data_IF_653852319624
#
_entry.id   IF_653852319624
#
_cell.length_a   1.000
_cell.length_b   1.000
_cell.length_c   1.000
_cell.angle_alpha   90.00
_cell.angle_beta   90.00
_cell.angle_gamma   90.00
#
_symmetry.space_group_name_H-M   'P 1'
#
loop_
_entity.id
_entity.type
_entity.pdbx_description
1 polymer ?
#
# COMPACT_ATOMS: atom_id res chain seq x y z
N UNK A 1 57.09 45.92 -14.90
CA UNK A 1 55.55 45.95 -13.86
C UNK A 1 54.22 45.73 -14.66
N UNK A 2 53.52 44.32 -14.10
CA UNK A 2 53.05 43.25 -14.58
C UNK A 2 51.39 43.61 -13.73
N UNK A 3 50.29 44.27 -14.41
CA UNK A 3 49.09 44.23 -14.04
C UNK A 3 48.63 42.61 -14.53
N UNK A 4 48.02 42.52 -12.93
CA UNK A 4 47.09 41.41 -13.22
C UNK A 4 46.22 41.15 -12.78
N UNK A 5 45.16 41.15 -14.34
CA UNK A 5 43.93 41.33 -14.02
C UNK A 5 42.86 39.91 -13.27
N UNK A 6 42.41 40.25 -12.10
CA UNK A 6 41.20 39.69 -11.36
C UNK A 6 39.82 39.40 -12.07
N UNK A 7 39.72 38.35 -12.78
CA UNK A 7 38.07 37.70 -12.89
C UNK A 7 37.64 37.07 -11.85
N UNK A 8 36.52 37.87 -11.22
CA UNK A 8 35.89 37.63 -10.41
C UNK A 8 34.50 36.52 -11.17
N UNK A 9 34.62 34.94 -11.30
CA UNK A 9 33.46 34.38 -11.62
C UNK A 9 32.56 33.90 -10.62
N UNK A 10 31.62 34.88 -10.49
CA UNK A 10 30.46 34.84 -9.85
C UNK A 10 29.48 33.68 -10.08
N UNK A 11 29.48 32.76 -9.95
CA UNK A 11 28.63 31.39 -9.83
C UNK A 11 27.40 31.63 -9.43
N UNK A 12 26.54 31.67 -10.39
CA UNK A 12 25.02 31.39 -10.36
C UNK A 12 24.39 30.25 -10.37
N UNK A 13 24.64 30.03 -8.67
CA UNK A 13 23.99 28.75 -7.84
C UNK A 13 23.00 28.99 -6.97
N UNK A 14 21.87 29.87 -7.20
CA UNK A 14 21.02 29.56 -6.18
C UNK A 14 19.56 29.92 -6.37
N UNK A 15 19.14 30.31 -7.79
CA UNK A 15 17.70 30.13 -7.91
C UNK A 15 17.27 29.28 -8.77
N UNK A 16 18.27 27.79 -9.47
CA UNK A 16 17.30 26.64 -9.46
C UNK A 16 16.98 25.86 -8.55
N UNK A 17 17.48 26.05 -7.26
CA UNK A 17 17.01 25.07 -6.15
C UNK A 17 15.83 25.27 -5.86
N UNK A 18 15.55 26.22 -5.50
CA UNK A 18 14.51 26.95 -4.86
C UNK A 18 13.29 26.96 -5.17
N UNK A 19 13.16 27.39 -6.47
CA UNK A 19 12.04 27.41 -7.27
C UNK A 19 11.25 25.57 -7.31
N UNK A 20 12.30 24.34 -7.39
CA UNK A 20 11.75 22.98 -7.32
C UNK A 20 11.34 22.85 -6.07
N UNK A 21 11.93 22.96 -4.78
CA UNK A 21 10.72 23.18 -3.50
C UNK A 21 9.71 23.90 -3.63
N UNK A 22 9.08 24.40 -3.87
CA UNK A 22 7.53 24.57 -3.77
C UNK A 22 7.09 24.69 -5.02
N UNK A 23 7.48 23.62 -6.43
CA UNK A 23 6.62 22.92 -6.79
C UNK A 23 6.18 21.43 -6.25
N UNK A 24 7.41 20.92 -5.81
CA UNK A 24 6.92 19.47 -4.37
C UNK A 24 6.16 19.80 -3.82
N UNK A 25 5.19 21.05 -3.74
CA UNK A 25 4.45 21.51 -2.52
C UNK A 25 2.82 21.32 -3.33
N UNK A 26 2.59 20.73 -4.43
CA UNK A 26 1.84 21.12 -5.62
C UNK A 26 1.56 19.74 -5.49
N UNK A 27 0.00 19.38 -5.49
CA UNK A 27 -0.65 18.32 -4.85
C UNK A 27 -0.09 16.76 -6.19
N UNK A 28 0.41 15.72 -6.12
CA UNK A 28 0.81 15.31 -6.65
C UNK A 28 1.85 15.19 -7.70
N UNK A 29 2.74 16.11 -7.26
CA UNK A 29 3.90 16.75 -7.94
C UNK A 29 4.83 15.68 -8.63
N UNK A 30 5.21 15.74 -10.12
CA UNK A 30 5.95 14.94 -10.53
C UNK A 30 6.90 15.13 -11.47
N UNK A 31 7.80 15.40 -11.27
CA UNK A 31 8.85 16.19 -12.19
C UNK A 31 9.25 14.98 -13.00
N UNK A 32 9.32 15.17 -14.48
CA UNK A 32 9.65 13.66 -15.50
C UNK A 32 11.35 14.34 -15.83
N UNK A 33 11.33 15.81 -16.73
CA UNK A 33 12.25 16.33 -16.95
C UNK A 33 12.57 17.62 -17.08
N UNK A 34 13.05 18.81 -17.28
CA UNK A 34 13.97 19.86 -17.31
C UNK A 34 12.43 20.64 -17.78
N UNK A 35 12.08 19.95 -19.06
CA UNK A 35 10.85 20.48 -19.56
C UNK A 35 9.97 19.87 -19.69
N UNK A 36 9.25 18.79 -19.26
CA UNK A 36 8.20 18.44 -18.25
C UNK A 36 8.07 17.92 -17.27
N UNK A 37 6.76 18.81 -16.70
CA UNK A 37 6.34 17.82 -15.26
C UNK A 37 4.80 17.67 -15.24
N UNK A 38 4.24 16.91 -14.21
CA UNK A 38 2.94 16.54 -14.36
C UNK A 38 1.95 16.99 -12.56
N UNK A 39 1.17 17.31 -12.32
CA UNK A 39 0.58 17.15 -11.21
C UNK A 39 -1.05 17.16 -11.16
N UNK A 40 -1.66 17.15 -9.84
CA UNK A 40 -2.47 16.86 -9.54
C UNK A 40 -3.51 19.01 -9.53
N UNK A 41 -4.43 18.64 -8.61
CA UNK A 41 -4.50 20.16 -8.70
C UNK A 41 -4.08 21.24 -8.19
N UNK A 42 -4.92 22.45 -8.55
CA UNK A 42 -3.78 23.48 -8.73
C UNK A 42 -4.55 24.57 -7.58
N UNK A 43 -3.63 25.11 -6.82
CA UNK A 43 -4.28 25.93 -5.45
C UNK A 43 -3.85 27.79 -5.88
N UNK A 44 -4.49 28.63 -5.38
CA UNK A 44 -4.19 30.02 -5.82
C UNK A 44 -2.27 30.20 -4.93
N UNK A 45 -2.07 30.90 -6.22
CA UNK A 45 -0.52 30.82 -5.98
C UNK A 45 0.23 29.87 -6.64
N UNK A 46 -0.12 28.52 -7.02
CA UNK A 46 0.47 27.64 -8.38
C UNK A 46 0.91 28.01 -9.21
N UNK A 47 -0.25 28.42 -10.29
CA UNK A 47 0.20 29.35 -11.21
C UNK A 47 1.81 30.04 -10.99
N UNK A 48 1.31 30.82 -10.81
CA UNK A 48 2.96 31.48 -10.48
C UNK A 48 4.05 30.86 -9.98
N UNK A 49 3.95 30.03 -9.13
CA UNK A 49 5.14 28.91 -9.04
C UNK A 49 5.45 28.62 -10.22
N UNK A 50 4.38 27.63 -11.29
CA UNK A 50 4.65 27.13 -12.60
C UNK A 50 5.32 28.50 -13.31
N UNK A 51 4.82 29.53 -13.41
CA UNK A 51 5.92 30.57 -14.06
C UNK A 51 6.87 30.90 -13.81
N UNK A 52 7.38 30.90 -12.44
CA UNK A 52 8.93 31.36 -11.95
C UNK A 52 9.68 30.40 -11.86
N UNK A 53 9.40 28.78 -12.18
CA UNK A 53 10.08 27.12 -12.59
C UNK A 53 10.35 27.45 -14.33
N UNK A 54 9.84 28.38 -15.01
CA UNK A 54 10.27 28.50 -16.29
C UNK A 54 9.38 27.79 -17.36
N UNK A 55 8.14 27.53 -16.94
CA UNK A 55 6.74 26.71 -17.68
C UNK A 55 6.30 27.77 -18.26
N UNK A 56 5.85 27.42 -19.52
CA UNK A 56 5.28 28.14 -20.56
C UNK A 56 4.15 27.95 -21.54
N UNK A 57 3.40 26.71 -21.36
CA UNK A 57 2.85 26.09 -21.83
C UNK A 57 1.94 25.03 -20.46
N UNK A 58 0.79 25.02 -20.28
CA UNK A 58 0.05 24.54 -19.20
C UNK A 58 -1.40 23.66 -20.04
N UNK A 59 -1.24 22.43 -19.45
CA UNK A 59 -2.72 21.55 -20.10
C UNK A 59 -3.48 20.98 -18.74
N UNK A 60 -4.36 21.03 -19.29
CA UNK A 60 -5.70 20.74 -17.95
C UNK A 60 -6.71 19.92 -18.54
N UNK A 61 -5.73 18.32 -17.76
CA UNK A 61 -6.88 17.55 -18.22
C UNK A 61 -8.09 16.70 -16.86
N UNK A 62 -8.95 18.18 -16.54
CA UNK A 62 -10.35 18.27 -16.08
C UNK A 62 -11.14 18.83 -16.35
N UNK A 63 -12.00 17.71 -16.46
CA UNK A 63 -13.52 17.98 -17.22
C UNK A 63 -14.72 19.39 -16.11
N UNK A 64 -15.35 20.55 -16.55
CA UNK A 64 -15.82 21.34 -16.03
C UNK A 64 -15.61 22.98 -16.74
N UNK A 65 -15.77 23.64 -15.81
CA UNK A 65 -15.61 24.83 -15.71
C UNK A 65 -14.38 25.64 -15.19
N UNK A 66 -12.97 25.66 -15.96
CA UNK A 66 -11.74 26.29 -15.48
C UNK A 66 -11.60 27.88 -16.16
N UNK A 67 -12.59 28.60 -16.55
CA UNK A 67 -12.60 29.79 -16.79
C UNK A 67 -11.35 30.42 -15.92
N UNK A 68 -11.87 30.85 -14.71
CA UNK A 68 -10.75 31.25 -13.77
C UNK A 68 -9.31 30.51 -14.23
N UNK A 69 -8.81 29.49 -13.96
CA UNK A 69 -7.69 28.85 -14.50
C UNK A 69 -6.72 29.60 -15.44
N UNK A 70 -7.28 29.27 -16.38
CA UNK A 70 -7.75 30.03 -17.75
C UNK A 70 -6.92 31.41 -17.58
N UNK A 71 -7.85 32.16 -17.00
CA UNK A 71 -7.87 33.85 -17.37
C UNK A 71 -6.22 34.00 -16.28
N UNK A 72 -6.20 32.78 -15.37
CA UNK A 72 -4.95 33.31 -14.66
C UNK A 72 -3.39 32.93 -14.98
N UNK A 73 -3.57 31.61 -15.83
CA UNK A 73 -2.53 30.84 -16.89
C UNK A 73 -2.47 31.93 -17.35
N UNK A 74 -2.97 32.90 -18.30
CA UNK A 74 -2.91 33.72 -20.01
C UNK A 74 -2.11 34.86 -18.64
N UNK A 75 -2.96 35.27 -17.83
CA UNK A 75 -2.59 36.66 -17.05
C UNK A 75 -1.25 37.02 -16.35
N UNK A 76 -0.77 35.24 -16.52
CA UNK A 76 0.62 35.07 -15.66
C UNK A 76 1.66 35.16 -17.04
N UNK A 77 0.99 35.10 -18.67
CA UNK A 77 1.97 35.18 -20.02
C UNK A 77 2.33 33.59 -20.01
N UNK A 78 1.66 32.75 -19.78
CA UNK A 78 1.67 31.38 -20.14
C UNK A 78 0.76 30.98 -21.35
N UNK A 79 1.00 29.70 -22.39
CA UNK A 79 -0.56 29.25 -23.13
C UNK A 79 -1.21 28.05 -21.95
N UNK A 80 -2.43 28.13 -22.45
CA UNK A 80 -3.03 27.54 -21.94
C UNK A 80 -4.25 26.51 -22.71
N UNK A 81 -3.96 25.37 -22.35
CA UNK A 81 -5.45 24.20 -23.48
C UNK A 81 -6.18 23.45 -21.91
N UNK A 82 -7.20 23.15 -22.15
CA UNK A 82 -7.81 22.18 -21.55
C UNK A 82 -8.79 21.27 -22.29
N UNK A 83 -8.29 19.89 -21.66
CA UNK A 83 -9.02 18.61 -22.52
C UNK A 83 -10.22 17.91 -21.65
N UNK A 84 -10.73 18.08 -22.02
CA UNK A 84 -12.11 17.54 -20.65
C UNK A 84 -12.24 16.05 -21.09
N UNK A 85 -11.13 15.39 -20.34
CA UNK A 85 -10.98 13.81 -20.15
C UNK A 85 -11.80 12.94 -19.21
N UNK A 86 -13.06 12.34 -19.48
CA UNK A 86 -13.34 11.99 -18.63
C UNK A 86 -13.01 10.84 -17.90
N UNK A 87 -12.64 10.24 -16.87
CA UNK A 87 -12.05 9.62 -15.63
C UNK A 87 -11.80 8.43 -16.08
N UNK A 88 -13.59 7.69 -16.29
CA UNK A 88 -14.86 6.30 -15.98
C UNK A 88 -14.66 6.31 -17.20
N UNK A 89 -14.01 7.01 -18.62
CA UNK A 89 -13.96 6.52 -20.17
C UNK A 89 -13.05 7.04 -20.96
N UNK A 90 -11.42 7.34 -20.77
CA UNK A 90 -10.86 7.91 -21.15
C UNK A 90 -10.36 7.56 -22.68
N UNK A 91 -10.72 8.56 -23.72
CA UNK A 91 -10.53 8.39 -25.14
C UNK A 91 -9.30 8.59 -25.99
N UNK A 92 -9.91 8.34 -27.47
CA UNK A 92 -8.38 8.13 -27.83
C UNK A 92 -8.52 9.32 -28.65
N UNK A 93 -9.26 9.93 -28.82
CA UNK A 93 -9.88 11.33 -29.23
C UNK A 93 -8.83 12.39 -28.41
N UNK A 94 -9.43 12.27 -26.92
CA UNK A 94 -8.66 13.26 -25.56
C UNK A 94 -7.04 12.99 -26.47
N UNK A 95 -6.39 12.09 -26.04
CA UNK A 95 -5.62 11.39 -26.24
C UNK A 95 -4.68 11.84 -27.48
N UNK A 96 -5.15 12.11 -28.37
CA UNK A 96 -4.98 12.50 -30.03
C UNK A 96 -5.04 14.08 -29.70
N UNK A 97 -5.82 15.10 -28.84
CA UNK A 97 -5.81 16.16 -28.82
C UNK A 97 -4.76 16.54 -27.50
N UNK A 98 -4.15 16.01 -26.95
CA UNK A 98 -3.06 16.15 -25.95
C UNK A 98 -1.88 16.07 -27.00
N UNK A 99 -1.84 14.89 -27.49
CA UNK A 99 -0.21 15.01 -29.02
C UNK A 99 -0.28 16.13 -29.71
N UNK A 100 -1.33 16.59 -30.58
CA UNK A 100 -1.04 18.07 -30.91
C UNK A 100 -0.67 19.02 -30.19
N UNK A 101 -1.13 19.30 -29.20
CA UNK A 101 -0.89 20.33 -28.19
C UNK A 101 0.29 20.27 -27.64
N UNK A 102 1.29 18.94 -27.54
CA UNK A 102 2.62 18.71 -26.93
C UNK A 102 3.50 19.24 -28.16
N UNK A 103 3.01 18.39 -29.01
CA UNK A 103 3.75 18.91 -30.94
C UNK A 103 3.75 20.77 -30.47
N UNK A 104 2.29 21.12 -31.23
CA UNK A 104 2.59 22.54 -31.49
C UNK A 104 3.24 23.36 -30.24
N UNK A 105 3.70 22.64 -29.07
CA UNK A 105 4.56 23.28 -27.93
C UNK A 105 5.64 22.95 -28.30
N UNK A 106 6.16 22.49 -28.80
CA UNK A 106 7.88 21.98 -28.52
C UNK A 106 9.03 22.73 -28.61
N UNK A 107 9.53 22.56 -27.81
CA UNK A 107 10.68 23.50 -27.01
C UNK A 107 10.57 24.73 -26.26
N UNK A 108 9.24 24.31 -25.83
CA UNK A 108 8.70 24.74 -24.35
C UNK A 108 8.53 23.92 -23.27
N UNK A 109 8.54 24.96 -21.81
CA UNK A 109 8.55 24.50 -20.87
C UNK A 109 6.90 23.81 -20.42
N UNK A 110 6.76 22.32 -20.86
CA UNK A 110 5.05 22.16 -20.50
C UNK A 110 4.70 21.49 -18.47
N UNK A 111 3.78 21.92 -18.80
CA UNK A 111 3.21 21.72 -17.38
C UNK A 111 1.56 20.92 -17.85
N UNK A 112 1.39 19.94 -17.14
CA UNK A 112 0.16 19.02 -17.44
C UNK A 112 -0.36 18.90 -16.14
N UNK A 113 -1.46 18.97 -15.63
CA UNK A 113 -2.66 18.66 -14.16
C UNK A 113 -3.43 18.01 -14.53
N UNK A 114 -4.09 17.54 -13.48
CA UNK A 114 -5.73 17.10 -13.22
C UNK A 114 -5.66 17.38 -12.44
N UNK A 115 -6.71 16.20 -11.35
CA UNK A 115 -7.01 16.75 -10.13
C UNK A 115 -6.21 15.55 -8.90
N UNK A 116 -5.58 14.67 -9.54
CA UNK A 116 -4.76 13.95 -8.73
C UNK A 116 -2.90 12.96 -9.38
N UNK A 117 -2.86 14.03 -10.64
CA UNK A 117 -2.20 13.26 -11.01
C UNK A 117 -2.17 12.10 -12.07
N UNK A 118 -3.33 11.40 -11.67
CA UNK A 118 -3.80 10.04 -12.18
C UNK A 118 -3.88 10.11 -14.15
N UNK A 119 -4.84 11.24 -14.82
CA UNK A 119 -4.92 11.23 -16.05
C UNK A 119 -3.62 11.75 -16.53
N UNK A 120 -2.86 12.33 -15.65
CA UNK A 120 -1.88 13.72 -16.71
C UNK A 120 -0.64 12.93 -16.39
N UNK A 121 -0.22 12.01 -15.54
CA UNK A 121 0.40 10.63 -15.39
C UNK A 121 0.03 9.64 -16.71
N UNK A 122 -0.84 9.46 -16.82
CA UNK A 122 -1.11 8.28 -18.10
C UNK A 122 -1.06 8.94 -19.05
N UNK A 123 -1.20 9.95 -19.60
CA UNK A 123 -1.41 11.26 -20.81
C UNK A 123 0.24 11.31 -21.49
N UNK A 124 0.94 11.79 -20.15
CA UNK A 124 2.42 12.09 -20.07
C UNK A 124 3.31 10.29 -20.63
N UNK A 125 3.26 9.25 -19.51
CA UNK A 125 3.44 8.03 -19.92
C UNK A 125 3.55 7.70 -21.68
N UNK A 126 2.27 8.05 -22.04
CA UNK A 126 1.82 7.62 -23.33
C UNK A 126 2.68 8.70 -24.66
N UNK A 127 2.61 9.68 -24.16
CA UNK A 127 3.44 10.72 -24.55
C UNK A 127 5.00 10.36 -24.89
N UNK A 128 5.49 10.81 -23.96
CA UNK A 128 7.28 9.94 -23.58
C UNK A 128 7.02 8.34 -24.54
N UNK A 129 6.70 7.87 -24.44
CA UNK A 129 6.90 6.19 -25.33
C UNK A 129 6.83 6.67 -26.36
N UNK A 130 5.46 6.93 -27.11
CA UNK A 130 5.24 7.39 -28.26
C UNK A 130 5.68 8.35 -29.13
N UNK A 131 6.09 9.64 -28.19
CA UNK A 131 6.81 11.02 -29.03
C UNK A 131 8.25 11.10 -28.79
N UNK A 132 8.69 10.34 -27.55
CA UNK A 132 10.03 11.09 -26.91
C UNK A 132 10.70 9.67 -26.83
N UNK A 133 10.40 8.74 -27.55
CA UNK A 133 10.73 7.53 -27.46
C UNK A 133 11.42 7.10 -26.37
N UNK A 134 11.15 7.49 -25.27
CA UNK A 134 11.43 6.99 -24.12
C UNK A 134 11.13 4.96 -24.10
N UNK A 135 11.86 4.14 -23.36
CA UNK A 135 11.77 2.76 -23.18
C UNK A 135 10.11 2.78 -22.60
N UNK A 136 9.50 1.34 -22.87
CA UNK A 136 8.11 1.90 -21.83
C UNK A 136 8.56 1.58 -20.32
N UNK A 137 9.34 0.29 -20.07
CA UNK A 137 10.33 0.64 -18.26
C UNK A 137 10.48 2.11 -17.61
N UNK A 138 11.21 2.63 -18.81
CA UNK A 138 11.65 3.96 -17.68
C UNK A 138 10.33 4.78 -17.67
N UNK A 139 9.66 4.92 -18.45
CA UNK A 139 8.33 5.89 -18.57
C UNK A 139 7.09 5.30 -17.46
N UNK A 140 7.64 4.03 -17.50
CA UNK A 140 6.61 3.25 -16.64
C UNK A 140 6.77 3.27 -14.90
N UNK A 141 7.94 3.78 -14.90
CA UNK A 141 8.15 4.08 -12.97
C UNK A 141 7.68 5.20 -13.00
N UNK A 142 7.73 6.49 -13.57
CA UNK A 142 6.88 7.71 -13.93
C UNK A 142 5.28 7.78 -13.11
N UNK A 143 5.06 6.16 -13.97
CA UNK A 143 3.59 6.37 -14.41
C UNK A 143 2.88 5.22 -12.71
N UNK A 144 3.66 4.80 -12.43
CA UNK A 144 3.65 3.63 -11.13
C UNK A 144 4.13 4.57 -9.82
N UNK A 145 4.83 5.65 -9.92
CA UNK A 145 5.30 6.54 -8.53
C UNK A 145 4.21 7.11 -8.51
N UNK A 146 2.99 7.99 -9.09
CA UNK A 146 2.06 8.20 -9.38
C UNK A 146 0.64 7.40 -8.71
N UNK A 147 0.65 6.30 -9.23
CA UNK A 147 -0.34 5.48 -9.47
C UNK A 147 -0.40 4.30 -10.26
N UNK A 148 -1.61 3.34 -10.26
CA UNK A 148 -1.56 2.06 -10.50
C UNK A 148 -2.99 2.38 -12.19
N UNK A 149 -3.34 2.26 -12.94
CA UNK A 149 -4.11 2.73 -13.98
C UNK A 149 -5.00 1.72 -13.44
N UNK A 150 -6.40 2.06 -13.48
CA UNK A 150 -7.72 1.14 -13.46
C UNK A 150 -7.99 0.90 -14.87
N UNK A 151 -9.06 -0.45 -14.93
CA UNK A 151 -8.94 -0.85 -16.06
C UNK A 151 -9.42 -0.24 -17.18
N UNK A 152 -10.21 0.90 -17.51
CA UNK A 152 -10.23 1.64 -18.27
C UNK A 152 -8.93 2.63 -18.78
N UNK A 153 -8.19 2.85 -17.87
CA UNK A 153 -6.90 3.54 -18.36
C UNK A 153 -5.76 2.69 -18.92
N UNK A 154 -5.70 1.59 -18.47
CA UNK A 154 -4.99 0.21 -18.68
C UNK A 154 -5.33 0.07 -20.04
N UNK A 155 -7.05 0.06 -20.07
CA UNK A 155 -7.48 -0.69 -21.57
C UNK A 155 -6.50 0.38 -22.56
N UNK A 156 -7.18 2.21 -22.33
CA UNK A 156 -6.28 3.12 -23.31
C UNK A 156 -4.89 2.81 -23.44
N UNK A 157 -4.63 2.90 -22.70
CA UNK A 157 -2.65 2.93 -22.62
C UNK A 157 -2.50 1.05 -23.63
N UNK A 158 -2.87 0.09 -23.34
CA UNK A 158 -2.52 -1.26 -23.79
C UNK A 158 -3.16 -0.91 -25.59
N UNK A 159 -4.41 -0.31 -25.74
CA UNK A 159 -4.89 -0.10 -27.04
C UNK A 159 -4.05 0.64 -27.86
N UNK A 160 -3.48 1.93 -27.41
CA UNK A 160 -2.60 2.62 -27.81
C UNK A 160 -1.36 2.11 -27.91
N UNK A 161 -0.45 1.31 -27.18
CA UNK A 161 0.82 0.88 -27.53
C UNK A 161 0.59 -0.35 -28.77
N UNK A 162 -0.36 -0.94 -28.75
CA UNK A 162 -0.73 -1.67 -29.52
C UNK A 162 -0.81 -1.14 -31.23
N UNK A 163 -1.80 -0.25 -31.05
CA UNK A 163 -1.75 0.11 -32.29
C UNK A 163 -0.62 1.24 -33.13
N UNK A 164 0.37 1.35 -32.09
CA UNK A 164 1.49 2.03 -32.68
C UNK A 164 2.64 0.95 -32.87
N UNK A 165 2.47 -0.26 -32.11
CA UNK A 165 3.09 -1.50 -32.87
C UNK A 165 4.50 -1.57 -31.59
N UNK A 166 4.21 -0.78 -30.42
CA UNK A 166 5.41 -0.79 -29.66
C UNK A 166 5.10 -2.63 -28.91
N UNK A 167 6.89 -2.95 -29.32
CA UNK A 167 6.81 -4.59 -28.07
C UNK A 167 6.78 -3.94 -26.56
N UNK A 168 6.25 -4.96 -26.08
CA UNK A 168 6.18 -4.63 -24.58
C UNK A 168 6.66 -6.30 -24.29
N UNK A 169 6.97 -6.93 -23.67
CA UNK A 169 7.27 -8.07 -22.85
C UNK A 169 6.03 -8.43 -22.21
N UNK A 170 5.57 -9.42 -22.65
CA UNK A 170 4.08 -9.99 -22.54
C UNK A 170 3.87 -9.92 -21.14
N UNK A 171 2.65 -9.33 -20.52
CA UNK A 171 2.20 -9.62 -18.95
C UNK A 171 2.58 -8.57 -18.75
N UNK A 172 2.59 -7.22 -18.12
CA UNK A 172 3.19 -6.07 -16.98
C UNK A 172 2.32 -6.28 -16.47
N UNK A 173 2.66 -5.55 -14.95
CA UNK A 173 2.03 -6.11 -13.86
C UNK A 173 1.09 -5.53 -14.15
N UNK A 174 0.13 -4.85 -15.02
CA UNK A 174 -1.17 -3.94 -14.85
C UNK A 174 -1.88 -5.53 -15.54
N UNK A 175 -2.07 -5.74 -16.72
CA UNK A 175 -2.31 -7.04 -16.97
C UNK A 175 -2.80 -8.48 -15.98
N UNK A 176 -1.36 -8.08 -15.81
CA UNK A 176 -1.15 -9.88 -14.68
C UNK A 176 -2.54 -9.71 -13.65
N UNK A 177 -2.18 -8.24 -12.90
CA UNK A 177 -3.69 -7.84 -11.98
C UNK A 177 -4.55 -8.24 -12.15
N UNK A 178 -4.81 -7.60 -13.48
CA UNK A 178 -6.17 -7.55 -14.30
C UNK A 178 -6.67 -9.02 -14.14
N UNK A 179 -5.43 -9.49 -14.84
CA UNK A 179 -5.77 -11.15 -15.07
C UNK A 179 -6.32 -11.95 -13.99
N UNK A 180 -5.62 -11.72 -12.42
CA UNK A 180 -5.83 -12.38 -11.28
C UNK A 180 -7.33 -11.70 -11.20
N UNK A 181 -7.51 -10.26 -11.26
CA UNK A 181 -9.00 -9.88 -10.61
C UNK A 181 -10.34 -10.81 -11.36
N UNK A 182 -9.85 -10.74 -12.92
CA UNK A 182 -11.29 -11.84 -13.64
C UNK A 182 -10.80 -13.24 -13.51
N UNK A 183 -9.94 -13.76 -12.63
CA UNK A 183 -10.17 -15.08 -12.24
C UNK A 183 -9.63 -15.89 -13.06
N UNK A 184 -8.25 -15.54 -14.41
CA UNK A 184 -7.52 -15.93 -15.33
C UNK A 184 -6.33 -16.21 -14.45
N UNK A 185 -6.04 -16.90 -13.24
CA UNK A 185 -5.24 -17.00 -12.73
C UNK A 185 -4.21 -18.43 -12.99
N UNK A 186 -5.30 -19.22 -13.44
CA UNK A 186 -4.70 -20.62 -13.71
C UNK A 186 -4.03 -20.80 -15.47
N UNK A 187 -4.75 -19.67 -16.49
CA UNK A 187 -4.22 -19.28 -17.30
C UNK A 187 -2.99 -19.13 -16.96
N UNK A 188 -3.02 -17.88 -16.69
CA UNK A 188 -1.34 -17.26 -16.02
C UNK A 188 -0.47 -18.41 -15.51
N UNK A 189 -0.80 -19.04 -14.76
CA UNK A 189 0.11 -20.01 -14.11
C UNK A 189 0.73 -20.83 -15.12
N UNK A 190 -0.20 -21.79 -16.04
CA UNK A 190 0.40 -22.40 -17.30
C UNK A 190 1.62 -21.80 -17.62
N UNK A 191 1.56 -20.16 -18.55
CA UNK A 191 1.99 -19.30 -19.03
C UNK A 191 3.44 -19.09 -18.02
N UNK A 192 2.89 -19.13 -16.60
CA UNK A 192 4.41 -18.92 -15.65
C UNK A 192 4.92 -19.80 -15.50
N UNK A 193 4.91 -20.88 -15.23
CA UNK A 193 5.42 -22.27 -15.09
C UNK A 193 6.54 -22.24 -16.25
N UNK A 194 6.57 -22.06 -17.82
CA UNK A 194 6.93 -22.46 -18.62
C UNK A 194 8.20 -21.28 -18.81
N UNK A 195 7.86 -20.22 -18.14
CA UNK A 195 8.96 -19.72 -17.90
C UNK A 195 10.30 -19.57 -16.89
N UNK A 196 11.37 -20.19 -17.55
CA UNK A 196 12.79 -20.73 -16.48
C UNK A 196 13.47 -19.61 -15.86
N UNK A 197 12.67 -18.35 -16.03
CA UNK A 197 13.76 -17.19 -15.52
C UNK A 197 12.37 -17.07 -13.93
N UNK A 198 12.85 -17.57 -13.07
CA UNK A 198 12.53 -16.80 -11.98
C UNK A 198 12.77 -15.38 -11.38
N UNK A 199 14.23 -14.52 -12.35
CA UNK A 199 14.67 -13.02 -11.97
C UNK A 199 13.40 -12.30 -12.54
N UNK A 200 12.77 -12.82 -13.40
CA UNK A 200 11.34 -11.47 -13.95
C UNK A 200 10.31 -11.66 -12.68
N UNK A 201 10.52 -10.78 -11.81
CA UNK A 201 9.12 -10.46 -10.94
C UNK A 201 8.40 -10.18 -12.20
N UNK A 202 6.94 -10.68 -12.29
CA UNK A 202 5.82 -10.33 -13.10
C UNK A 202 5.11 -9.55 -12.12
N UNK A 203 5.27 -9.36 -11.17
CA UNK A 203 4.25 -8.70 -9.75
C UNK A 203 4.73 -7.87 -8.68
N UNK A 204 4.78 -7.30 -7.96
CA UNK A 204 4.87 -6.41 -6.68
C UNK A 204 4.65 -7.64 -5.49
N UNK A 205 5.05 -7.92 -4.39
CA UNK A 205 4.87 -9.01 -3.62
C UNK A 205 3.70 -8.48 -2.82
N UNK A 206 3.67 -7.43 -2.52
CA UNK A 206 2.96 -6.39 -1.46
C UNK A 206 1.29 -6.33 -2.37
N UNK A 207 1.61 -6.15 -3.72
CA UNK A 207 0.58 -6.05 -4.43
C UNK A 207 -0.23 -7.06 -4.30
N UNK A 208 0.39 -8.39 -4.09
CA UNK A 208 -0.52 -9.72 -4.78
C UNK A 208 -0.89 -10.01 -3.24
N UNK A 209 -0.17 -9.58 -2.32
CA UNK A 209 -0.61 -10.05 -1.09
C UNK A 209 -2.02 -9.09 -1.01
N UNK A 210 -1.93 -8.16 -0.91
CA UNK A 210 -3.56 -7.30 -1.04
C UNK A 210 -4.46 -7.70 -1.47
N UNK A 211 -4.52 -8.09 -3.00
CA UNK A 211 -4.90 -8.56 -3.76
C UNK A 211 -5.54 -9.87 -2.82
N UNK A 212 -4.60 -10.94 -2.62
CA UNK A 212 -5.10 -12.21 -2.06
C UNK A 212 -6.41 -11.78 -0.64
N UNK A 213 -5.82 -10.90 0.34
CA UNK A 213 -6.82 -10.16 1.38
C UNK A 213 -7.94 -9.56 0.75
N UNK A 214 -7.98 -9.47 -0.39
CA UNK A 214 -9.31 -8.61 -1.19
C UNK A 214 -10.64 -10.07 -1.59
N UNK A 215 -9.80 -11.40 -1.62
CA UNK A 215 -10.46 -12.41 -1.62
C UNK A 215 -10.57 -13.46 -1.14
N UNK A 216 -10.24 -13.33 0.83
CA UNK A 216 -9.81 -13.95 1.49
C UNK A 216 -10.87 -14.25 2.67
N UNK A 217 -12.00 -13.29 1.93
CA UNK A 217 -13.78 -13.33 2.60
C UNK A 217 -14.60 -13.57 1.39
N UNK A 218 -14.13 -13.35 0.10
CA UNK A 218 -15.13 -13.18 -0.96
C UNK A 218 -14.77 -15.20 -1.87
N UNK A 219 -13.61 -15.50 -1.72
CA UNK A 219 -13.72 -16.76 -2.24
C UNK A 219 -11.63 -16.78 -1.50
N UNK A 220 -12.26 -18.12 -0.67
CA UNK A 220 -11.39 -18.28 -0.24
C UNK A 220 -10.58 -19.41 -0.97
N UNK A 221 -10.89 -20.16 -1.82
CA UNK A 221 -9.91 -20.86 -2.59
C UNK A 221 -9.34 -20.25 -3.59
N UNK A 222 -9.68 -19.40 -3.97
CA UNK A 222 -8.85 -18.39 -4.96
C UNK A 222 -8.15 -17.66 -4.29
N UNK A 223 -8.36 -17.07 -3.40
CA UNK A 223 -7.58 -16.80 -2.09
C UNK A 223 -6.26 -17.30 -2.14
N UNK A 224 -5.91 -18.52 -1.98
CA UNK A 224 -5.35 -19.51 -1.88
C UNK A 224 -4.40 -19.64 -2.96
N UNK A 225 -5.09 -19.31 -4.23
CA UNK A 225 -4.29 -19.69 -5.49
C UNK A 225 -3.62 -18.33 -5.75
N UNK A 226 -3.87 -17.51 -5.09
CA UNK A 226 -3.11 -15.78 -5.17
C UNK A 226 -1.99 -16.53 -4.28
N UNK A 227 -2.29 -16.38 -3.03
CA UNK A 227 -1.43 -16.51 -2.64
C UNK A 227 -0.03 -17.70 -2.79
N UNK A 228 -0.38 -18.95 -3.04
CA UNK A 228 0.75 -19.55 -3.48
C UNK A 228 1.19 -19.18 -4.15
N UNK A 229 0.67 -18.23 -5.92
CA UNK A 229 1.33 -17.47 -6.77
C UNK A 229 2.78 -16.89 -6.19
N UNK A 230 2.10 -15.81 -5.09
CA UNK A 230 3.16 -15.12 -4.48
C UNK A 230 4.10 -16.02 -3.67
N UNK A 231 3.63 -17.22 -2.88
CA UNK A 231 5.01 -17.91 -2.79
C UNK A 231 6.07 -18.50 -3.29
N UNK A 232 5.65 -18.88 -4.81
CA UNK A 232 5.89 -19.22 -5.88
C UNK A 232 7.05 -18.04 -6.39
N UNK A 233 6.94 -16.71 -6.49
CA UNK A 233 7.97 -15.40 -7.09
C UNK A 233 8.61 -15.73 -5.89
N UNK A 234 7.99 -15.13 -4.33
CA UNK A 234 8.83 -14.61 -3.41
C UNK A 234 8.89 -16.02 -2.00
N UNK A 235 9.54 -17.06 -2.49
CA UNK A 235 9.87 -17.63 -1.58
C UNK A 235 10.25 -17.31 -0.54
N UNK A 236 11.21 -16.52 -0.40
CA UNK A 236 12.42 -16.15 1.29
C UNK A 236 11.43 -15.06 1.61
N UNK A 237 9.97 -14.55 1.64
CA UNK A 237 9.58 -14.00 2.24
C UNK A 237 8.72 -14.28 3.39
N UNK A 238 8.83 -14.25 4.30
CA UNK A 238 7.92 -15.01 5.73
C UNK A 238 6.55 -14.02 5.52
N UNK A 239 6.29 -13.19 4.90
CA UNK A 239 5.05 -12.33 4.30
C UNK A 239 3.93 -13.34 3.64
N UNK A 240 4.25 -13.58 2.50
CA UNK A 240 3.58 -14.56 1.51
C UNK A 240 3.63 -15.98 2.31
N UNK A 241 4.36 -16.21 3.22
CA UNK A 241 4.28 -17.83 3.56
C UNK A 241 3.21 -17.86 4.80
N UNK A 242 2.99 -16.74 5.48
CA UNK A 242 2.26 -16.10 6.65
C UNK A 242 1.03 -15.85 6.33
N UNK A 243 0.46 -15.03 5.10
CA UNK A 243 -0.74 -15.13 4.35
C UNK A 243 -1.40 -16.40 4.08
N UNK A 244 -0.63 -17.37 2.96
CA UNK A 244 -0.79 -18.42 2.69
C UNK A 244 -1.51 -19.75 3.73
N UNK A 245 -0.57 -19.62 4.97
CA UNK A 245 -1.10 -20.41 6.09
C UNK A 245 -2.37 -19.66 6.55
N UNK A 246 -2.68 -18.65 6.61
CA UNK A 246 -3.82 -17.69 7.04
C UNK A 246 -5.13 -18.31 6.26
N UNK A 247 -4.65 -18.00 4.73
CA UNK A 247 -5.74 -18.59 4.16
C UNK A 247 -6.39 -20.05 4.14
N UNK A 248 -5.18 -21.24 3.88
CA UNK A 248 -5.40 -22.40 4.29
C UNK A 248 -6.13 -22.61 5.73
N UNK A 249 -6.00 -22.18 6.81
CA UNK A 249 -6.91 -22.00 7.70
C UNK A 249 -8.53 -21.40 7.46
N UNK A 250 -8.41 -20.67 7.45
CA UNK A 250 -9.79 -20.01 6.60
C UNK A 250 -10.23 -21.08 5.57
N UNK A 251 -9.95 -21.45 5.06
CA UNK A 251 -10.64 -22.29 4.15
C UNK A 251 -10.55 -24.03 4.39
N UNK A 252 -10.38 -24.15 5.51
CA UNK A 252 -10.15 -25.68 6.63
C UNK A 252 -9.51 -26.66 6.16
N UNK A 253 -8.21 -26.27 5.82
CA UNK A 253 -7.41 -26.88 5.00
C UNK A 253 -5.85 -27.31 6.00
N UNK A 254 -5.98 -27.97 6.86
CA UNK A 254 -4.79 -27.94 8.14
C UNK A 254 -4.19 -28.44 7.87
N UNK A 255 -4.13 -29.42 6.66
CA UNK A 255 -2.69 -30.44 6.58
C UNK A 255 -1.88 -28.93 5.62
N UNK A 256 -2.19 -28.37 4.91
CA UNK A 256 -1.41 -27.63 3.82
C UNK A 256 -1.27 -25.97 4.92
N UNK A 257 -2.14 -26.10 5.77
CA UNK A 257 -2.01 -24.80 6.97
C UNK A 257 -1.16 -25.35 7.23
N UNK A 258 -0.54 -26.35 8.27
CA UNK A 258 0.64 -27.18 8.62
C UNK A 258 1.88 -26.70 7.99
N UNK A 259 1.87 -27.16 6.82
CA UNK A 259 3.02 -27.10 5.70
C UNK A 259 3.90 -25.79 5.72
N UNK A 260 2.71 -25.03 5.36
CA UNK A 260 2.94 -23.21 5.87
C UNK A 260 3.49 -23.34 6.99
N UNK A 261 2.84 -23.00 7.90
CA UNK A 261 3.15 -22.95 9.31
C UNK A 261 4.46 -23.37 9.49
N UNK A 262 4.79 -24.52 9.61
CA UNK A 262 6.63 -25.20 9.85
C UNK A 262 7.52 -24.20 8.67
N UNK A 263 7.19 -23.58 7.83
CA UNK A 263 7.93 -22.85 7.00
C UNK A 263 8.46 -21.95 7.67
N UNK A 264 7.52 -21.15 8.16
CA UNK A 264 7.05 -19.89 8.91
C UNK A 264 8.38 -20.28 10.64
N UNK A 265 8.04 -21.33 11.13
CA UNK A 265 8.66 -21.79 12.62
C UNK A 265 9.91 -22.47 12.43
N UNK A 266 10.15 -23.17 11.37
CA UNK A 266 11.44 -23.72 11.15
C UNK A 266 12.67 -23.50 10.32
N UNK A 267 11.67 -22.68 8.88
CA UNK A 267 12.99 -22.31 7.83
C UNK A 267 13.14 -20.89 8.23
N UNK A 268 12.03 -19.79 8.70
CA UNK A 268 12.58 -18.38 8.71
C UNK A 268 12.31 -18.88 9.90
N UNK A 269 12.96 -19.28 10.84
CA UNK A 269 12.98 -19.29 12.17
C UNK A 269 12.48 -17.88 13.36
N UNK A 270 10.88 -17.99 12.68
CA UNK A 270 10.26 -16.80 13.54
C UNK A 270 9.56 -17.31 14.55
N UNK A 271 9.79 -16.09 15.79
CA UNK A 271 9.89 -16.22 16.99
C UNK A 271 8.45 -15.95 17.58
N UNK A 272 7.13 -15.92 16.26
CA UNK A 272 6.11 -15.66 16.88
C UNK A 272 5.65 -16.65 17.28
N UNK A 273 4.93 -16.68 18.74
CA UNK A 273 4.13 -17.52 19.25
C UNK A 273 2.68 -17.96 18.51
N UNK A 274 2.46 -16.75 17.64
CA UNK A 274 1.18 -17.08 16.71
C UNK A 274 1.03 -18.42 15.81
N UNK A 275 2.18 -18.91 15.43
CA UNK A 275 2.30 -19.97 14.29
C UNK A 275 2.52 -21.29 15.04
N UNK A 276 3.24 -21.18 16.06
CA UNK A 276 2.96 -22.35 17.07
C UNK A 276 1.60 -22.21 17.95
N UNK A 277 0.78 -21.60 17.98
CA UNK A 277 -0.92 -21.54 18.17
C UNK A 277 -1.87 -22.05 17.35
N UNK A 278 -1.20 -21.68 16.38
CA UNK A 278 -2.00 -22.31 15.12
C UNK A 278 -1.47 -23.59 14.62
N UNK A 279 -0.36 -24.37 14.49
CA UNK A 279 -0.29 -25.82 14.66
C UNK A 279 -0.56 -26.64 15.74
N UNK A 280 -0.83 -25.73 17.43
CA UNK A 280 -1.44 -26.61 17.98
C UNK A 280 -2.61 -26.45 18.25
N UNK A 281 -3.57 -25.55 17.58
CA UNK A 281 -4.92 -25.36 17.01
C UNK A 281 -5.25 -26.34 16.13
N UNK A 282 -4.74 -26.38 14.97
CA UNK A 282 -5.09 -27.59 13.99
C UNK A 282 -4.49 -29.35 14.54
N UNK A 283 -3.90 -28.98 15.92
CA UNK A 283 -4.02 -30.67 16.17
C UNK A 283 -2.51 -31.29 16.42
N UNK A 284 -1.81 -29.89 15.97
CA UNK A 284 0.29 -30.82 16.04
C UNK A 284 0.45 -30.93 17.87
N UNK A 285 0.50 -32.56 17.80
CA UNK A 285 1.17 -32.50 19.22
C UNK A 285 2.27 -31.70 19.94
N UNK A 286 3.20 -31.32 19.04
CA UNK A 286 4.30 -30.95 19.34
C UNK A 286 3.94 -29.07 19.91
N UNK A 287 3.11 -28.99 18.99
CA UNK A 287 2.28 -27.39 19.95
C UNK A 287 1.28 -27.10 20.51
N UNK A 288 0.78 -28.52 20.73
CA UNK A 288 -1.05 -28.37 21.48
C UNK A 288 -0.91 -27.85 22.82
N UNK A 289 -0.03 -27.44 23.52
CA UNK A 289 0.10 -26.61 24.70
C UNK A 289 0.02 -24.77 24.71
N UNK A 290 0.49 -24.52 23.28
CA UNK A 290 0.77 -23.49 22.82
C UNK A 290 -1.51 -22.78 22.70
N UNK A 291 -1.74 -23.91 22.24
CA UNK A 291 -3.32 -23.56 21.63
C UNK A 291 -3.92 -23.82 23.06
N UNK A 292 -3.87 -25.00 24.11
CA UNK A 292 -4.47 -25.05 25.09
C UNK A 292 -4.69 -24.08 26.27
N UNK A 293 -3.35 -23.57 26.43
CA UNK A 293 -3.02 -22.43 27.38
C UNK A 293 -1.82 -23.68 28.49
N UNK A 294 -1.30 -22.95 29.55
CA UNK A 294 -0.19 -23.93 30.24
C UNK A 294 -1.60 -23.56 31.77
N UNK A 295 -0.45 -24.13 32.61
CA UNK A 295 -1.19 -24.08 33.87
C UNK A 295 -0.46 -22.80 34.70
N UNK A 296 -1.23 -22.53 35.40
CA UNK A 296 -1.03 -21.06 35.86
C UNK A 296 -1.61 -20.92 37.41
N UNK A 297 -0.76 -19.76 38.49
CA UNK A 297 -1.27 -19.88 39.78
C UNK A 297 -2.72 -19.22 40.26
N UNK A 298 -3.89 -20.28 40.21
CA UNK A 298 -5.12 -19.31 39.88
C UNK A 298 -5.20 -18.25 41.44
N UNK A 299 -4.78 -18.69 42.37
CA UNK A 299 -4.63 -17.57 43.63
C UNK A 299 -4.39 -16.38 43.31
N UNK A 300 -3.97 -15.67 41.82
CA UNK A 300 -2.94 -15.15 41.57
C UNK A 300 -4.23 -13.96 40.82
N UNK A 301 -5.30 -15.08 40.72
CA UNK A 301 -6.53 -14.02 39.08
C UNK A 301 -7.00 -12.62 40.20
N UNK A 302 -7.05 -12.72 41.53
CA UNK A 302 -7.92 -11.78 42.45
C UNK A 302 -6.61 -10.43 41.87
N UNK A 303 -5.65 -10.32 41.36
CA UNK A 303 -4.43 -9.62 40.93
C UNK A 303 -4.99 -9.34 39.98
N UNK A 304 -5.19 -9.17 38.71
CA UNK A 304 -5.87 -9.14 37.54
C UNK A 304 -7.08 -8.44 37.43
N UNK A 305 -8.04 -8.68 38.15
CA UNK A 305 -9.61 -8.59 38.30
C UNK A 305 -9.29 -6.29 38.24
N UNK A 306 -10.47 -6.20 37.72
CA UNK A 306 -10.75 -5.01 37.46
C UNK A 306 -10.74 -4.25 36.11
N UNK A 307 -10.95 -2.73 35.92
CA UNK A 307 -11.73 -1.77 34.65
C UNK A 307 -10.43 -1.13 34.40
N UNK A 308 -9.92 -1.62 33.28
CA UNK A 308 -8.84 -1.01 32.53
C UNK A 308 -9.02 0.12 31.40
N UNK A 309 -8.37 1.38 31.31
CA UNK A 309 -8.84 2.31 30.67
C UNK A 309 -7.60 2.76 29.45
N UNK A 310 -7.22 2.80 27.89
CA UNK A 310 -6.81 3.00 27.45
C UNK A 310 -6.34 5.15 27.66
N UNK A 311 -6.94 5.28 27.76
CA UNK A 311 -6.89 7.53 28.47
C UNK A 311 -7.35 8.01 27.31
N UNK A 312 -7.49 7.16 25.83
CA UNK A 312 -7.57 7.98 24.61
C UNK A 312 -9.73 8.58 24.68
N UNK A 313 -9.85 7.81 25.19
CA UNK A 313 -11.58 8.07 24.94
C UNK A 313 -12.14 7.51 26.19
N UNK A 314 -12.89 8.33 26.99
CA UNK A 314 -13.21 8.41 28.49
C UNK A 314 -14.34 7.42 28.77
N UNK A 315 -15.19 6.80 27.44
CA UNK A 315 -15.89 6.25 26.78
C UNK A 315 -15.29 4.51 27.11
N UNK A 316 -14.34 3.96 26.56
CA UNK A 316 -13.91 2.75 26.01
C UNK A 316 -12.78 2.05 27.39
N UNK A 317 -13.69 1.12 27.98
CA UNK A 317 -12.99 -0.01 29.15
C UNK A 317 -13.10 -1.08 28.74
N UNK A 318 -11.87 -1.78 29.07
CA UNK A 318 -11.80 -2.88 29.86
C UNK A 318 -11.97 -3.90 30.73
N UNK A 319 -13.19 -4.48 31.03
CA UNK A 319 -13.43 -5.13 32.48
C UNK A 319 -12.47 -6.71 32.35
N UNK A 320 -11.89 -7.20 33.51
CA UNK A 320 -11.44 -8.31 33.85
C UNK A 320 -12.14 -9.11 34.73
N UNK A 321 -12.64 -10.25 34.45
CA UNK A 321 -13.54 -11.01 35.64
C UNK A 321 -12.84 -12.16 35.45
N UNK A 322 -13.09 -12.68 36.61
CA UNK A 322 -13.03 -14.58 36.70
C UNK A 322 -14.46 -15.21 37.04
N UNK A 323 -14.25 -16.44 36.70
CA UNK A 323 -15.58 -17.54 36.46
C UNK A 323 -14.68 -18.73 36.58
N UNK A 324 -14.92 -19.65 37.57
CA UNK A 324 -14.52 -20.63 37.88
C UNK A 324 -13.20 -21.15 37.61
N UNK A 325 -11.82 -20.09 38.24
CA UNK A 325 -10.80 -19.91 38.05
C UNK A 325 -10.10 -19.78 36.46
N UNK A 326 -11.02 -18.84 35.92
CA UNK A 326 -10.33 -18.54 34.90
C UNK A 326 -11.06 -16.98 34.54
N UNK A 327 -9.98 -16.51 33.28
CA UNK A 327 -10.23 -14.92 33.73
C UNK A 327 -10.85 -14.73 31.64
N UNK A 328 -12.07 -13.55 32.04
CA UNK A 328 -12.35 -13.32 31.16
C UNK A 328 -12.42 -11.81 30.79
N UNK A 329 -12.62 -11.71 29.42
CA UNK A 329 -12.51 -9.90 28.73
C UNK A 329 -14.11 -9.86 28.81
N UNK A 330 -14.22 -8.83 29.11
CA UNK A 330 -15.53 -7.89 28.32
C UNK A 330 -15.63 -6.53 28.48
N UNK A 331 -16.20 -5.51 27.61
CA UNK A 331 -15.96 -4.56 27.15
C UNK A 331 -16.73 -3.44 27.19
N UNK A 332 -16.79 -2.47 27.84
CA UNK A 332 -17.60 -1.28 27.49
C UNK A 332 -18.46 -1.41 25.65
N UNK A 333 -17.75 -1.44 25.05
CA UNK A 333 -18.56 -1.40 23.68
C UNK A 333 -19.69 -2.91 23.53
N UNK A 334 -19.54 -4.00 24.43
CA UNK A 334 -20.95 -4.65 24.42
C UNK A 334 -20.21 -6.58 24.00
N UNK A 335 -19.02 -6.49 24.44
CA UNK A 335 -18.72 -7.89 24.33
C UNK A 335 -18.55 -8.11 25.63
N UNK A 336 -18.86 -9.44 26.00
CA UNK A 336 -19.10 -10.00 27.15
C UNK A 336 -18.48 -11.51 26.65
N UNK A 337 -17.91 -11.71 28.26
CA UNK A 337 -17.54 -13.04 29.17
C UNK A 337 -16.65 -13.77 27.09
N UNK A 338 -15.89 -13.18 26.98
CA UNK A 338 -14.67 -13.90 26.27
C UNK A 338 -13.60 -14.17 27.15
N UNK A 339 -13.53 -15.70 26.86
CA UNK A 339 -12.60 -16.57 27.72
C UNK A 339 -11.17 -16.84 27.15
N UNK A 340 -10.42 -16.02 28.20
CA UNK A 340 -9.02 -16.32 28.89
C UNK A 340 -8.20 -17.28 28.70
N UNK A 341 -7.34 -18.01 28.22
CA UNK A 341 -6.19 -19.02 27.95
C UNK A 341 -5.15 -18.36 28.86
N UNK A 342 -4.15 -19.18 29.69
CA UNK A 342 -2.84 -18.92 30.14
C UNK A 342 -2.15 -19.28 29.32
N UNK A 343 -1.08 -17.95 28.76
CA UNK A 343 0.08 -18.22 28.25
C UNK A 343 1.56 -18.04 29.29
N UNK A 344 0.93 -18.02 30.31
CA UNK A 344 2.27 -17.61 31.39
C UNK A 344 1.01 -17.00 32.29
N UNK A 345 1.97 -16.99 33.66
CA UNK A 345 1.37 -16.17 34.93
C UNK A 345 0.85 -15.17 34.62
N UNK A 346 1.35 -14.52 33.98
CA UNK A 346 0.55 -12.95 33.82
C UNK A 346 0.31 -12.44 31.94
N UNK A 347 0.40 -13.45 31.65
CA UNK A 347 -0.14 -13.39 30.31
C UNK A 347 -1.35 -14.53 29.48
N UNK A 348 -1.95 -13.60 28.90
CA UNK A 348 -3.66 -14.62 28.57
C UNK A 348 -3.78 -14.30 26.76
N UNK A 349 -4.51 -15.46 26.38
CA UNK A 349 -4.71 -14.93 25.13
C UNK A 349 -6.32 -15.46 24.77
N UNK A 350 -7.06 -15.23 23.52
CA UNK A 350 -8.06 -15.40 23.55
C UNK A 350 -8.14 -16.87 22.71
N UNK A 351 -8.76 -18.02 22.70
CA UNK A 351 -9.24 -18.80 21.28
C UNK A 351 -10.31 -18.68 20.50
N UNK A 352 -10.88 -17.26 20.55
CA UNK A 352 -12.04 -16.85 19.71
C UNK A 352 -12.03 -15.31 19.23
N UNK A 353 -10.82 -15.18 19.61
CA UNK A 353 -10.31 -13.68 19.17
C UNK A 353 -8.81 -13.50 19.36
N UNK A 354 -8.49 -12.82 17.89
CA UNK A 354 -6.81 -12.97 18.27
C UNK A 354 -6.11 -11.75 19.35
N UNK A 355 -6.73 -12.04 20.01
CA UNK A 355 -6.84 -10.64 21.30
C UNK A 355 -6.01 -11.78 22.20
N UNK A 356 -5.23 -10.47 22.76
CA UNK A 356 -3.93 -11.13 24.19
C UNK A 356 -3.76 -9.78 25.26
N UNK A 357 -3.47 -10.22 25.92
CA UNK A 357 -3.57 -9.49 27.77
C UNK A 357 -2.06 -9.49 28.18
N UNK A 358 -1.50 -8.94 28.66
CA UNK A 358 -0.22 -8.93 29.57
C UNK A 358 -0.70 -8.18 30.96
N UNK A 359 -0.68 -8.73 31.68
CA UNK A 359 -0.48 -7.48 33.08
C UNK A 359 0.50 -7.38 33.37
N UNK A 360 0.89 -6.43 34.29
CA UNK A 360 2.14 -5.23 34.49
C UNK A 360 2.09 -4.69 35.82
N UNK A 361 3.10 -3.70 36.06
CA UNK A 361 3.02 -2.82 36.93
C UNK A 361 2.52 -3.08 38.03
N UNK A 362 2.60 -4.24 38.86
CA UNK A 362 2.07 -4.89 40.23
C UNK A 362 2.24 -3.48 41.35
N UNK A 363 0.93 -2.99 42.16
CA UNK A 363 1.13 -2.32 43.12
C UNK A 363 0.26 -3.21 43.77
N UNK A 364 0.48 -2.83 45.52
CA UNK A 364 -0.49 -3.80 46.60
C UNK A 364 -0.87 -4.78 46.31
N UNK A 365 -0.30 -5.60 45.20
CA UNK A 365 -0.91 -6.79 45.08
C UNK A 365 -1.89 -6.86 43.74
N UNK A 366 -1.99 -5.44 43.00
CA UNK A 366 -2.82 -5.73 41.96
C UNK A 366 -1.86 -4.90 40.97
N UNK A 367 -2.42 -5.51 39.61
CA UNK A 367 -2.19 -5.00 38.57
C UNK A 367 -2.28 -3.71 38.08
N UNK A 368 -1.61 -2.37 37.82
CA UNK A 368 -1.64 -1.50 37.53
C UNK A 368 -2.31 -1.15 36.38
N UNK A 369 -1.09 -2.06 35.21
CA UNK A 369 -1.48 -1.31 33.76
C UNK A 369 -1.57 -2.92 33.33
N UNK A 370 -2.52 -3.30 32.32
CA UNK A 370 -2.77 -4.30 31.04
C UNK A 370 -2.52 -3.66 29.74
N UNK A 371 -1.15 -4.35 29.25
CA UNK A 371 -1.14 -4.28 27.76
C UNK A 371 -2.58 -5.51 26.82
N UNK A 372 -3.14 -4.25 25.83
CA UNK A 372 -3.97 -5.33 25.41
C UNK A 372 -3.38 -5.27 23.34
N UNK A 373 -3.74 -6.57 22.82
CA UNK A 373 -3.82 -6.88 21.25
C UNK A 373 -4.35 -7.23 20.36
N UNK A 374 -4.87 -6.52 19.88
CA UNK A 374 -6.23 -7.50 19.02
C UNK A 374 -5.88 -7.48 18.24
N UNK A 375 -4.47 -7.76 17.54
CA UNK A 375 -4.02 -8.30 16.19
C UNK A 375 -2.94 -8.97 16.25
N UNK A 376 -2.44 -9.09 17.74
CA UNK A 376 -1.09 -10.31 17.91
C UNK A 376 0.08 -9.76 17.80
N UNK A 377 0.51 -8.20 17.59
CA UNK A 377 1.44 -7.69 17.23
C UNK A 377 1.90 -5.88 18.09
N UNK A 378 0.76 -5.78 18.16
CA UNK A 378 0.94 -4.63 18.99
C UNK A 378 0.54 -4.27 20.36
N UNK A 379 1.09 -4.32 21.20
CA UNK A 379 0.71 -4.52 22.46
C UNK A 379 0.16 -2.78 22.88
N UNK A 380 -1.08 -2.19 23.01
CA UNK A 380 -1.42 -0.71 23.87
C UNK A 380 -1.59 -0.72 25.38
N UNK A 381 -0.83 -0.05 25.97
CA UNK A 381 -1.13 0.01 27.53
C UNK A 381 -2.35 0.36 27.93
N UNK A 382 -2.91 -0.09 29.08
CA UNK A 382 -4.36 0.40 29.77
C UNK A 382 -4.02 0.43 30.47
N UNK A 383 -4.53 1.52 31.70
CA UNK A 383 -4.46 2.11 33.03
C UNK A 383 -5.52 1.45 33.79
N UNK A 384 -5.54 0.93 34.96
CA UNK A 384 -6.46 0.46 36.30
C UNK A 384 -7.03 1.85 36.33
N UNK A 385 -8.65 1.63 36.55
CA UNK A 385 -9.20 2.87 37.12
C UNK A 385 -10.16 2.44 38.10
N UNK A 386 -10.91 0.71 38.28
CA UNK A 386 -11.28 0.21 39.43
C UNK A 386 -10.40 -1.11 39.80
#
# INVERSE_FOLDING_TARGET
>A
MQFLLIFVSIWHFSLASDNESDLKKIRAYHRINDYLASSGDLKEGNVETIKKAGFQHMINLVPGNYLKEKAEVEAAGLTYLQIQVNFGNPTQEDLATFFQSMKENEGKKIYVHCQANLRASSFVFLHRVLNLHVSIDDARKDLLAVWRPTRAWHALITETLKKYKMESNYLNESDFVLAIRDRKIDDLMKSYKASDNAADKLFEEEQMNSIGYEFIRKDNAYAIKIFRLNTITYPDSLNVWDSLSEAYLASDKPEQAKEALYKLVDNFKSDQIWYKRMLGKIGEKKYIDYWNGVNYNKNKLSQYLGKYDSGMDNEFYIEITEKDGKLFVNTSGGLKDLEMKADSDTEFFSQQRPWQVRFADFKDGKAETMYMSFSQSRFNPMKRIH
#
